data_IF_472868058607
#
_entry.id   IF_472868058607
#
_cell.length_a   1.000
_cell.length_b   1.000
_cell.length_c   1.000
_cell.angle_alpha   90.00
_cell.angle_beta   90.00
_cell.angle_gamma   90.00
#
_symmetry.space_group_name_H-M   'P 1'
#
loop_
_entity.id
_entity.type
_entity.pdbx_description
1 polymer ?
#
# COMPACT_ATOMS: atom_id res chain seq x y z
N UNK A 1 -16.74 -18.69 -18.27
CA UNK A 1 -16.02 -16.98 -18.29
C UNK A 1 -17.52 -16.27 -16.84
N UNK A 2 -16.40 -15.68 -15.89
CA UNK A 2 -17.22 -14.28 -15.17
C UNK A 2 -17.12 -13.11 -15.55
N UNK A 3 -17.86 -12.07 -15.52
CA UNK A 3 -17.96 -11.06 -16.08
C UNK A 3 -19.09 -10.03 -14.90
N UNK A 4 -18.07 -9.38 -14.37
CA UNK A 4 -19.08 -8.18 -13.02
C UNK A 4 -17.95 -6.83 -13.46
N UNK A 5 -18.55 -6.04 -12.13
CA UNK A 5 -17.59 -4.97 -12.44
C UNK A 5 -17.15 -4.67 -10.79
N UNK A 6 -15.99 -3.78 -10.98
CA UNK A 6 -15.49 -3.40 -9.53
C UNK A 6 -16.17 -1.43 -9.16
N UNK A 7 -16.51 -1.94 -8.32
CA UNK A 7 -17.54 -0.80 -8.25
C UNK A 7 -16.40 0.23 -6.52
N UNK A 8 -16.43 1.15 -6.81
CA UNK A 8 -15.26 2.03 -5.71
C UNK A 8 -16.76 3.02 -4.59
N UNK A 9 -17.12 2.20 -3.61
CA UNK A 9 -17.99 2.47 -2.76
C UNK A 9 -18.14 4.00 -2.43
N UNK A 10 -16.63 4.82 -2.31
CA UNK A 10 -16.76 6.01 -2.12
C UNK A 10 -16.58 7.45 -3.21
N UNK A 11 -16.96 6.61 -4.55
CA UNK A 11 -16.73 7.40 -6.00
C UNK A 11 -18.19 7.02 -6.42
N UNK A 12 -18.67 8.47 -6.89
CA UNK A 12 -19.85 8.16 -7.56
C UNK A 12 -19.86 7.80 -9.17
N UNK A 13 -20.13 7.08 -9.68
CA UNK A 13 -20.36 6.71 -10.79
C UNK A 13 -18.49 6.18 -11.50
N UNK A 14 -18.30 5.48 -10.37
CA UNK A 14 -16.88 4.58 -10.38
C UNK A 14 -16.90 3.14 -10.56
N UNK A 15 -16.49 2.70 -11.63
CA UNK A 15 -16.66 1.20 -11.89
C UNK A 15 -15.50 0.69 -12.91
N UNK A 16 -15.49 -0.44 -12.56
CA UNK A 16 -14.24 -0.85 -14.08
C UNK A 16 -14.96 -2.48 -14.31
N UNK A 17 -14.67 -2.92 -15.37
CA UNK A 17 -15.21 -4.21 -15.39
C UNK A 17 -14.25 -4.87 -15.41
N UNK A 18 -14.62 -6.49 -14.69
CA UNK A 18 -13.92 -7.01 -14.33
C UNK A 18 -14.18 -8.44 -15.06
N UNK A 19 -13.06 -9.49 -16.38
CA UNK A 19 -13.48 -9.98 -16.68
C UNK A 19 -12.86 -11.47 -16.07
N UNK A 20 -12.97 -12.79 -15.92
CA UNK A 20 -12.10 -13.75 -15.87
C UNK A 20 -12.57 -15.25 -16.89
N UNK A 21 -11.78 -15.67 -17.44
CA UNK A 21 -12.25 -16.82 -18.07
C UNK A 21 -11.15 -18.05 -18.01
N UNK A 22 -12.01 -18.98 -17.83
CA UNK A 22 -11.34 -20.02 -17.30
C UNK A 22 -10.52 -21.24 -18.21
N UNK A 23 -9.52 -21.83 -17.81
CA UNK A 23 -8.15 -21.75 -18.80
C UNK A 23 -7.09 -21.22 -19.35
N UNK A 24 -7.51 -19.60 -18.68
CA UNK A 24 -6.32 -19.29 -19.25
C UNK A 24 -5.52 -18.87 -18.11
N UNK A 25 -3.70 -19.24 -18.52
CA UNK A 25 -2.80 -19.57 -17.04
C UNK A 25 -1.88 -18.30 -17.59
N UNK A 26 -2.59 -17.17 -18.54
CA UNK A 26 -1.50 -15.69 -18.96
C UNK A 26 -2.06 -14.46 -18.07
N UNK A 27 -1.62 -13.53 -17.52
CA UNK A 27 -2.19 -12.50 -17.21
C UNK A 27 -2.48 -11.12 -18.42
N UNK A 28 -1.14 -11.06 -19.07
CA UNK A 28 -1.30 -10.14 -19.96
C UNK A 28 -1.29 -11.07 -21.53
N UNK A 29 -0.72 -11.37 -22.31
CA UNK A 29 -0.32 -12.01 -23.74
C UNK A 29 0.12 -13.32 -23.37
N UNK A 30 -0.25 -14.32 -23.93
CA UNK A 30 0.53 -15.68 -24.71
C UNK A 30 2.25 -15.37 -24.74
N UNK A 31 2.94 -16.12 -23.35
CA UNK A 31 4.66 -15.91 -23.42
C UNK A 31 4.96 -16.00 -25.00
N UNK A 32 5.35 -15.62 -26.00
CA UNK A 32 6.03 -16.20 -27.07
C UNK A 32 7.39 -15.69 -27.54
N UNK A 33 7.89 -14.43 -26.92
CA UNK A 33 9.37 -14.24 -26.99
C UNK A 33 10.24 -14.09 -26.12
N UNK A 34 11.28 -14.44 -26.35
CA UNK A 34 12.23 -14.04 -24.60
C UNK A 34 12.44 -12.83 -24.74
N UNK A 35 12.54 -12.77 -23.19
CA UNK A 35 13.15 -11.36 -22.79
C UNK A 35 14.44 -11.11 -22.67
N UNK A 36 14.36 -9.55 -23.35
CA UNK A 36 15.68 -8.91 -23.80
C UNK A 36 16.58 -9.03 -22.62
N UNK A 37 16.49 -8.89 -21.23
CA UNK A 37 17.55 -9.39 -20.56
C UNK A 37 17.05 -9.78 -18.73
N UNK A 38 17.36 -10.29 -17.97
CA UNK A 38 16.85 -10.48 -16.58
C UNK A 38 17.13 -8.94 -15.73
N UNK A 39 15.70 -8.50 -15.17
CA UNK A 39 15.15 -7.71 -14.66
C UNK A 39 15.71 -7.83 -13.35
N UNK A 40 16.25 -9.11 -12.60
CA UNK A 40 16.37 -9.75 -11.37
C UNK A 40 17.43 -8.68 -10.30
N UNK A 41 17.09 -7.89 -9.06
CA UNK A 41 17.68 -7.04 -8.62
C UNK A 41 17.01 -5.65 -7.86
N UNK A 42 17.42 -4.77 -7.42
CA UNK A 42 17.12 -3.54 -7.49
C UNK A 42 17.64 -2.17 -8.49
N UNK A 43 16.05 -1.86 -8.37
CA UNK A 43 16.18 -0.65 -9.77
C UNK A 43 15.66 0.72 -9.47
N UNK A 44 16.90 2.08 -9.17
CA UNK A 44 16.63 2.79 -8.82
C UNK A 44 15.21 3.48 -9.52
N UNK A 45 14.43 3.97 -9.15
CA UNK A 45 12.75 4.39 -9.64
C UNK A 45 12.45 5.32 -9.31
N UNK A 46 11.85 6.43 -10.31
CA UNK A 46 11.54 7.56 -10.10
C UNK A 46 10.28 7.68 -10.61
N UNK A 47 8.55 7.76 -9.86
CA UNK A 47 7.57 8.18 -10.54
C UNK A 47 7.64 10.07 -10.71
N UNK A 48 6.59 10.20 -11.71
CA UNK A 48 6.43 11.40 -11.73
C UNK A 48 7.50 12.51 -12.58
N UNK A 49 6.86 13.88 -12.62
CA UNK A 49 7.76 14.81 -13.46
C UNK A 49 7.91 15.84 -12.63
N UNK A 50 9.01 16.42 -12.43
CA UNK A 50 9.42 17.87 -11.66
C UNK A 50 8.82 17.85 -10.64
N UNK A 51 8.39 18.71 -9.72
CA UNK A 51 7.80 18.98 -8.39
C UNK A 51 7.50 17.67 -7.97
N UNK A 52 5.96 16.95 -8.80
CA UNK A 52 5.83 16.02 -8.44
C UNK A 52 6.25 14.69 -8.25
N UNK A 53 7.80 14.18 -8.45
CA UNK A 53 8.04 13.30 -8.45
C UNK A 53 8.64 12.84 -7.23
N UNK A 54 8.80 11.76 -7.39
CA UNK A 54 8.66 10.58 -6.02
C UNK A 54 9.78 9.78 -6.50
N UNK A 55 10.84 9.49 -5.43
CA UNK A 55 11.90 8.14 -5.10
C UNK A 55 11.12 7.12 -4.90
N UNK A 56 11.43 6.12 -5.65
CA UNK A 56 10.72 4.59 -5.34
C UNK A 56 12.55 3.60 -5.72
N UNK A 57 12.48 2.16 -4.91
CA UNK A 57 13.08 1.29 -5.14
C UNK A 57 12.14 0.09 -5.72
N UNK A 58 12.68 -0.15 -7.04
CA UNK A 58 11.86 -1.41 -7.92
C UNK A 58 12.65 -2.45 -7.49
N UNK A 59 11.76 -3.57 -6.32
CA UNK A 59 12.37 -4.62 -6.34
C UNK A 59 11.73 -5.67 -7.45
N UNK A 60 12.96 -6.34 -8.50
CA UNK A 60 12.55 -7.25 -9.31
C UNK A 60 12.80 -8.91 -9.22
N UNK A 61 11.78 -9.97 -9.77
CA UNK A 61 12.26 -11.37 -9.50
C UNK A 61 11.71 -11.62 -11.00
N UNK A 62 13.04 -12.09 -11.74
CA UNK A 62 12.68 -12.49 -12.91
C UNK A 62 12.41 -14.27 -13.11
N UNK A 63 11.74 -14.89 -13.60
CA UNK A 63 12.27 -16.59 -14.19
C UNK A 63 11.45 -16.76 -15.36
N UNK A 64 11.72 -16.74 -16.31
CA UNK A 64 11.90 -16.41 -18.04
C UNK A 64 11.06 -15.18 -18.53
N UNK A 65 9.77 -15.71 -18.47
CA UNK A 65 9.10 -14.01 -19.23
C UNK A 65 7.78 -13.73 -17.64
N UNK A 66 8.28 -14.62 -17.02
CA UNK A 66 7.42 -14.27 -15.48
C UNK A 66 8.26 -13.42 -15.13
N UNK A 67 7.59 -12.10 -14.36
CA UNK A 67 8.00 -11.19 -13.80
C UNK A 67 7.07 -10.58 -12.57
N UNK A 68 7.68 -10.85 -11.14
CA UNK A 68 7.34 -10.14 -9.95
C UNK A 68 7.72 -9.28 -9.30
N UNK A 69 7.11 -8.54 -8.61
CA UNK A 69 7.85 -7.07 -8.29
C UNK A 69 6.86 -6.29 -7.47
N UNK A 70 7.65 -4.94 -6.82
CA UNK A 70 7.28 -3.80 -5.86
C UNK A 70 7.71 -3.02 -5.86
N UNK A 71 7.33 -2.02 -5.81
CA UNK A 71 7.93 -0.57 -5.85
C UNK A 71 7.85 -0.28 -4.59
N UNK A 72 8.81 -0.48 -3.34
CA UNK A 72 9.00 0.64 -1.96
C UNK A 72 8.84 2.14 -2.64
N UNK A 73 8.29 2.88 -1.53
CA UNK A 73 8.15 4.10 -1.24
C UNK A 73 8.56 5.02 0.08
N UNK A 74 8.54 5.82 -0.03
CA UNK A 74 9.22 6.60 1.45
C UNK A 74 7.49 6.11 2.30
N UNK A 75 6.31 6.62 1.30
CA UNK A 75 4.97 5.92 2.28
C UNK A 75 4.36 4.57 2.11
N UNK A 76 5.26 3.73 1.56
CA UNK A 76 4.93 2.43 1.77
C UNK A 76 4.86 1.84 0.08
N UNK A 77 4.53 0.52 0.30
CA UNK A 77 4.73 -0.21 -1.02
C UNK A 77 3.36 -0.49 -2.15
N UNK A 78 4.14 -0.49 -3.38
CA UNK A 78 3.22 -1.11 -4.44
C UNK A 78 2.36 -2.45 -4.40
N UNK A 79 2.47 -3.17 -3.35
CA UNK A 79 1.92 -4.34 -3.23
C UNK A 79 3.02 -5.38 -3.92
N UNK A 80 2.12 -6.36 -3.49
CA UNK A 80 2.80 -7.76 -4.73
C UNK A 80 2.45 -7.52 -5.96
N UNK A 81 3.49 -6.99 -7.10
CA UNK A 81 3.35 -6.68 -8.43
C UNK A 81 3.24 -8.06 -9.42
N UNK A 82 2.52 -8.35 -9.63
CA UNK A 82 3.02 -9.61 -10.99
C UNK A 82 2.55 -9.38 -12.12
N UNK A 83 3.46 -10.13 -13.65
CA UNK A 83 3.19 -9.89 -14.76
C UNK A 83 4.19 -10.56 -15.54
N UNK A 84 5.00 -9.72 -16.53
CA UNK A 84 5.82 -10.65 -17.86
C UNK A 84 6.33 -9.38 -18.78
N UNK A 85 7.54 -10.07 -18.53
CA UNK A 85 8.00 -9.45 -19.71
C UNK A 85 8.69 -10.40 -21.06
N UNK A 86 8.25 -9.66 -22.15
CA UNK A 86 8.89 -9.84 -23.16
C UNK A 86 9.62 -8.99 -24.51
N UNK A 87 10.62 -9.30 -24.98
CA UNK A 87 11.68 -8.42 -25.49
C UNK A 87 11.97 -7.70 -24.68
N UNK A 88 11.63 -6.55 -25.12
CA UNK A 88 11.89 -5.02 -24.23
C UNK A 88 10.68 -4.34 -23.67
N UNK A 89 9.53 -5.19 -23.42
CA UNK A 89 7.92 -4.24 -22.88
C UNK A 89 8.02 -5.51 -21.65
N UNK A 90 7.42 -4.61 -20.71
CA UNK A 90 7.20 -5.06 -19.32
C UNK A 90 5.90 -4.79 -19.42
N UNK A 91 5.48 -5.45 -18.33
CA UNK A 91 3.70 -5.25 -17.93
C UNK A 91 3.38 -6.02 -16.47
N UNK A 92 3.56 -5.33 -15.48
CA UNK A 92 2.97 -5.90 -14.45
C UNK A 92 1.95 -4.96 -13.59
N UNK A 93 0.82 -5.91 -12.50
CA UNK A 93 -0.21 -5.35 -12.09
C UNK A 93 -0.74 -6.20 -10.85
N UNK A 94 -1.51 -5.47 -10.16
CA UNK A 94 -2.10 -6.11 -9.09
C UNK A 94 -3.42 -5.56 -8.37
N UNK A 95 -4.72 -6.38 -7.88
CA UNK A 95 -5.47 -5.88 -7.76
C UNK A 95 -5.88 -6.31 -5.87
N UNK A 96 -6.28 -5.34 -5.36
CA UNK A 96 -6.16 -5.59 -3.60
C UNK A 96 -7.59 -5.82 -3.12
N UNK A 97 -8.39 -5.20 -4.01
CA UNK A 97 -10.09 -4.79 -3.39
C UNK A 97 -9.92 -3.47 -3.23
N UNK A 98 -8.91 -2.61 -3.47
CA UNK A 98 -8.98 -1.09 -2.59
C UNK A 98 -8.24 -0.39 -4.17
N UNK A 99 -7.45 -0.99 -4.85
CA UNK A 99 -6.29 -0.56 -5.72
C UNK A 99 -6.14 -1.32 -6.91
N UNK A 100 -6.32 -0.78 -8.26
CA UNK A 100 -6.17 -1.47 -9.46
C UNK A 100 -5.36 -0.77 -10.14
N UNK A 101 -3.81 -1.25 -10.03
CA UNK A 101 -2.77 -1.01 -10.39
C UNK A 101 -2.33 -1.76 -11.98
N UNK A 102 -1.59 -0.81 -12.40
CA UNK A 102 -1.17 -1.18 -13.63
C UNK A 102 0.29 -0.76 -14.05
N UNK A 103 1.10 -1.20 -14.02
CA UNK A 103 2.47 -0.92 -14.96
C UNK A 103 2.95 -1.52 -16.33
N UNK A 104 2.63 -0.76 -17.03
CA UNK A 104 3.46 -0.62 -18.43
C UNK A 104 4.79 -0.11 -18.38
N UNK A 105 5.83 -0.74 -19.10
CA UNK A 105 7.19 -0.46 -19.13
C UNK A 105 8.12 -1.08 -19.96
N UNK A 106 9.35 -0.14 -20.72
CA UNK A 106 10.19 -0.54 -21.63
C UNK A 106 11.19 -0.17 -21.50
N UNK A 107 12.08 -1.37 -21.81
CA UNK A 107 13.83 -1.48 -21.41
C UNK A 107 14.34 -0.61 -22.99
N UNK A 108 15.14 -0.06 -22.90
CA UNK A 108 15.50 1.11 -23.47
C UNK A 108 16.98 0.89 -23.93
N UNK A 109 17.35 1.11 -25.19
CA UNK A 109 19.09 0.65 -25.54
C UNK A 109 19.75 0.77 -24.30
N UNK A 110 20.09 1.41 -23.81
CA UNK A 110 20.84 1.99 -22.31
C UNK A 110 20.54 1.07 -21.33
N UNK A 111 19.78 0.07 -21.71
CA UNK A 111 19.28 -0.81 -20.38
C UNK A 111 18.73 -0.06 -19.14
N UNK A 112 17.86 1.53 -19.15
CA UNK A 112 16.66 1.72 -18.53
C UNK A 112 15.56 1.46 -18.75
N UNK A 113 14.34 1.44 -18.12
CA UNK A 113 13.04 1.28 -18.54
C UNK A 113 12.24 2.60 -18.01
N UNK A 114 11.90 3.00 -18.94
CA UNK A 114 10.48 4.26 -19.02
C UNK A 114 8.88 3.36 -19.16
N UNK A 115 8.51 3.88 -18.72
CA UNK A 115 6.77 3.27 -18.67
C UNK A 115 5.61 4.68 -18.37
N UNK A 116 4.56 3.69 -18.28
CA UNK A 116 3.58 4.26 -17.22
C UNK A 116 2.55 3.99 -16.28
N UNK A 117 2.81 4.40 -14.99
CA UNK A 117 1.89 3.80 -14.24
C UNK A 117 0.64 4.16 -13.75
N UNK A 118 -0.29 3.16 -14.44
CA UNK A 118 -2.13 3.86 -13.83
C UNK A 118 -2.28 3.19 -12.34
N UNK A 119 -3.30 4.08 -11.69
CA UNK A 119 -3.97 3.74 -10.53
C UNK A 119 -5.34 3.69 -10.76
N UNK A 120 -6.02 2.73 -11.24
CA UNK A 120 -7.43 2.27 -11.52
C UNK A 120 -7.95 3.14 -13.18
N UNK A 121 -9.18 4.07 -13.17
CA UNK A 121 -9.47 4.14 -14.43
C UNK A 121 -8.76 5.50 -15.03
N UNK A 122 -8.53 6.42 -14.00
CA UNK A 122 -8.42 7.96 -14.78
C UNK A 122 -6.78 8.75 -14.01
N UNK A 123 -6.36 7.93 -13.14
CA UNK A 123 -5.37 8.35 -12.58
C UNK A 123 -3.82 8.03 -13.38
N UNK A 124 -2.60 8.06 -13.69
CA UNK A 124 -1.59 7.61 -14.41
C UNK A 124 -0.52 9.17 -13.94
N UNK A 125 0.71 8.26 -14.28
CA UNK A 125 1.85 8.69 -14.14
C UNK A 125 3.16 7.87 -15.08
N UNK A 126 4.11 8.83 -15.04
CA UNK A 126 5.47 8.02 -15.92
C UNK A 126 6.03 7.24 -14.79
N UNK A 127 6.49 6.54 -15.45
CA UNK A 127 7.82 6.19 -14.56
C UNK A 127 9.56 5.69 -15.00
N UNK A 128 10.59 5.76 -14.40
CA UNK A 128 11.63 5.52 -14.98
C UNK A 128 12.64 4.57 -13.95
N UNK A 129 13.44 3.66 -14.56
CA UNK A 129 13.87 3.23 -13.26
C UNK A 129 15.53 2.56 -14.33
N UNK A 130 16.40 2.64 -13.09
CA UNK A 130 17.53 2.24 -13.94
C UNK A 130 18.47 1.49 -12.17
N UNK A 131 18.82 0.26 -13.22
CA UNK A 131 19.24 -0.57 -12.24
C UNK A 131 20.49 -0.50 -11.06
N UNK A 132 20.13 -0.72 -9.63
CA UNK A 132 21.05 0.13 -8.96
C UNK A 132 20.85 -0.71 -7.73
N UNK A 133 21.94 -1.97 -7.46
CA UNK A 133 21.83 -2.50 -6.16
C UNK A 133 22.07 -2.00 -5.04
N UNK A 134 22.52 -0.75 -4.95
CA UNK A 134 22.66 -0.09 -3.51
C UNK A 134 21.89 0.96 -3.26
N UNK A 135 20.55 1.41 -4.01
CA UNK A 135 20.11 2.34 -4.05
C UNK A 135 19.20 2.46 -2.11
N UNK A 136 19.26 3.41 -1.77
CA UNK A 136 18.46 3.44 -0.28
C UNK A 136 17.34 4.24 -0.65
N UNK A 137 16.16 4.65 0.25
CA UNK A 137 15.26 5.26 0.60
C UNK A 137 15.55 6.25 1.71
N UNK A 138 15.26 7.26 2.55
CA UNK A 138 15.59 7.93 3.25
C UNK A 138 15.17 6.80 4.64
N UNK A 139 16.13 6.91 5.35
CA UNK A 139 15.83 6.65 6.66
C UNK A 139 14.30 6.57 7.33
N UNK A 140 13.78 5.63 7.63
CA UNK A 140 12.32 5.89 7.67
C UNK A 140 11.81 5.84 9.38
N UNK A 141 13.11 5.72 10.23
CA UNK A 141 12.88 6.92 11.26
C UNK A 141 13.83 8.11 11.53
N UNK A 142 14.20 8.70 10.44
CA UNK A 142 13.64 9.81 9.98
C UNK A 142 12.54 11.07 9.55
N UNK A 143 11.50 9.98 9.30
CA UNK A 143 10.89 10.44 8.34
C UNK A 143 9.19 11.08 9.36
N UNK A 144 9.37 10.39 10.41
CA UNK A 144 8.21 10.97 11.48
C UNK A 144 9.02 11.24 12.62
N UNK A 145 9.03 12.82 13.25
CA UNK A 145 9.05 13.06 14.25
C UNK A 145 7.88 14.32 15.02
N UNK A 146 8.30 14.66 16.19
CA UNK A 146 7.51 15.62 16.66
C UNK A 146 8.01 16.85 16.20
N UNK A 147 7.01 17.98 15.69
CA UNK A 147 7.20 19.51 15.82
C UNK A 147 7.89 19.73 16.97
N UNK A 148 8.64 21.04 16.61
CA UNK A 148 9.63 21.34 17.78
C UNK A 148 8.74 22.54 18.69
N UNK A 149 7.73 22.54 18.15
CA UNK A 149 6.71 23.38 19.21
C UNK A 149 5.58 22.54 20.23
N UNK A 150 5.70 21.20 20.01
CA UNK A 150 5.20 19.92 20.83
C UNK A 150 6.20 19.19 21.69
N UNK A 151 6.39 19.20 23.59
CA UNK A 151 7.00 18.43 23.91
C UNK A 151 6.97 16.93 24.04
N UNK A 152 5.49 16.70 23.64
CA UNK A 152 5.22 14.98 23.70
C UNK A 152 3.90 15.26 22.64
N UNK A 153 3.74 13.56 22.43
CA UNK A 153 2.27 13.50 21.38
C UNK A 153 1.42 13.39 22.36
N UNK A 154 0.26 14.58 22.22
CA UNK A 154 -0.98 13.99 22.71
C UNK A 154 -2.02 14.26 21.77
N UNK A 155 -2.93 13.88 21.91
CA UNK A 155 -4.34 13.55 20.75
C UNK A 155 -5.92 13.31 22.07
N UNK A 156 -6.78 13.82 21.58
CA UNK A 156 -8.33 13.11 22.09
C UNK A 156 -8.92 12.89 20.59
N UNK A 157 -9.58 11.74 20.46
CA UNK A 157 -10.55 11.39 19.82
C UNK A 157 -11.59 10.59 20.10
N UNK A 158 -12.81 10.46 19.85
CA UNK A 158 -13.80 9.60 19.85
C UNK A 158 -13.47 8.16 19.38
N UNK A 159 -13.54 6.82 20.95
CA UNK A 159 -13.86 5.53 19.92
C UNK A 159 -15.12 5.39 19.35
N UNK A 160 -15.66 4.33 18.61
CA UNK A 160 -16.91 3.89 18.09
C UNK A 160 -18.06 3.89 18.88
N UNK A 161 -18.12 4.23 19.92
CA UNK A 161 -18.93 4.28 21.33
C UNK A 161 -19.31 5.46 21.68
N UNK A 162 -18.65 7.18 21.07
CA UNK A 162 -18.33 8.11 20.80
C UNK A 162 -18.09 8.63 21.97
N UNK A 163 -16.92 7.86 22.64
CA UNK A 163 -16.27 7.81 24.41
C UNK A 163 -14.69 8.49 23.57
N UNK A 164 -14.16 9.85 23.93
CA UNK A 164 -13.11 10.44 23.78
C UNK A 164 -12.40 9.31 24.51
N UNK A 165 -11.01 9.17 23.82
CA UNK A 165 -9.87 8.52 24.48
C UNK A 165 -8.56 9.05 24.20
N UNK A 166 -7.58 9.67 25.07
CA UNK A 166 -6.61 10.39 25.35
C UNK A 166 -5.46 9.24 25.42
N UNK A 167 -4.57 10.03 25.00
CA UNK A 167 -3.42 9.13 25.65
C UNK A 167 -2.66 9.34 26.65
N UNK A 168 -3.04 10.44 27.23
CA UNK A 168 -3.10 10.57 29.07
C UNK A 168 -3.43 9.86 30.08
N UNK A 169 -4.83 9.27 29.25
CA UNK A 169 -5.84 8.05 30.03
C UNK A 169 -5.14 7.00 30.82
N UNK A 170 -5.32 6.67 32.37
CA UNK A 170 -4.77 5.77 32.81
C UNK A 170 -3.99 4.39 31.96
N UNK A 171 -4.91 3.95 31.62
CA UNK A 171 -4.43 2.59 30.54
C UNK A 171 -3.10 3.10 29.76
N UNK A 172 -2.45 3.92 29.58
CA UNK A 172 -1.74 4.56 29.12
C UNK A 172 -0.46 4.65 29.38
N UNK A 173 -0.61 4.98 30.71
CA UNK A 173 0.53 5.11 31.75
C UNK A 173 1.74 4.63 32.15
N UNK A 174 2.85 4.91 31.70
CA UNK A 174 3.94 4.06 32.22
C UNK A 174 4.25 3.10 31.09
N UNK A 175 3.14 2.82 29.73
CA UNK A 175 3.61 2.16 28.69
C UNK A 175 4.19 2.43 28.05
N UNK A 176 4.72 2.14 27.02
CA UNK A 176 4.94 2.10 25.26
C UNK A 176 3.88 2.09 24.48
N UNK A 177 4.02 3.48 23.82
CA UNK A 177 2.69 3.60 22.95
C UNK A 177 3.47 3.58 21.00
N UNK A 178 2.40 2.79 20.61
CA UNK A 178 2.37 2.59 19.15
C UNK A 178 1.30 3.21 18.37
N UNK A 179 1.48 4.30 17.71
CA UNK A 179 0.22 4.88 16.91
C UNK A 179 0.27 4.59 15.56
N UNK A 180 -0.80 4.04 15.34
CA UNK A 180 -1.44 3.58 13.82
C UNK A 180 -2.18 4.50 13.30
N UNK A 181 -1.82 5.03 12.48
CA UNK A 181 -2.11 5.89 11.47
C UNK A 181 -3.11 5.21 10.41
N UNK A 182 -4.35 4.98 10.12
CA UNK A 182 -4.89 3.91 9.59
C UNK A 182 -5.93 4.43 8.59
N UNK A 183 -5.99 3.93 7.40
CA UNK A 183 -7.64 3.97 7.12
C UNK A 183 -8.13 2.59 7.01
N UNK A 184 -9.26 2.41 6.98
CA UNK A 184 -10.06 0.68 6.77
C UNK A 184 -10.31 0.93 5.09
N UNK A 185 -9.83 1.59 4.43
CA UNK A 185 -9.40 1.18 2.79
C UNK A 185 -8.24 1.08 2.40
N UNK A 186 -7.56 1.13 3.18
CA UNK A 186 -5.91 1.35 3.05
C UNK A 186 -5.07 -0.67 2.93
N UNK A 187 -4.84 -1.24 1.90
CA UNK A 187 -4.11 -2.48 2.29
C UNK A 187 -2.94 -2.39 3.25
N UNK A 188 -2.12 -1.67 2.93
CA UNK A 188 -1.05 -1.62 3.53
C UNK A 188 -1.10 -1.86 5.36
N UNK A 189 -2.03 -0.96 5.44
CA UNK A 189 -2.30 -0.21 6.91
C UNK A 189 -3.28 -1.71 7.62
N UNK A 190 -3.94 -2.53 6.49
CA UNK A 190 -4.62 -4.55 6.95
C UNK A 190 -3.40 -4.56 7.24
N UNK A 191 -2.26 -4.86 6.60
CA UNK A 191 -1.03 -5.75 6.76
C UNK A 191 -0.52 -5.65 7.93
N UNK A 192 0.08 -4.59 8.02
CA UNK A 192 0.26 -3.68 9.46
C UNK A 192 -0.66 -4.08 10.66
N UNK A 193 -2.24 -3.80 10.46
CA UNK A 193 -2.79 -4.16 11.77
C UNK A 193 -3.05 -5.59 12.00
N UNK A 194 -2.51 -6.73 11.01
CA UNK A 194 -2.36 -8.31 11.32
C UNK A 194 -0.74 -8.29 11.93
N UNK A 195 -0.58 -7.77 11.88
CA UNK A 195 1.36 -8.07 12.41
C UNK A 195 0.80 -7.37 13.78
N UNK A 196 0.56 -6.43 13.98
CA UNK A 196 0.07 -5.36 15.01
C UNK A 196 -0.85 -6.20 16.46
N UNK A 197 -1.75 -6.98 15.85
CA UNK A 197 -2.81 -7.82 16.49
C UNK A 197 -2.34 -8.80 16.77
N UNK A 198 -1.41 -9.32 15.90
CA UNK A 198 -0.61 -10.94 15.91
C UNK A 198 0.28 -10.87 17.15
N UNK A 199 1.61 -9.45 17.12
CA UNK A 199 2.46 -9.25 17.80
C UNK A 199 1.73 -9.01 19.29
N UNK A 200 1.10 -8.30 19.68
CA UNK A 200 0.06 -7.91 21.12
C UNK A 200 -0.50 -9.59 21.24
N UNK A 201 -1.05 -10.07 20.60
CA UNK A 201 -1.40 -11.59 20.99
C UNK A 201 -0.11 -12.50 21.86
N UNK A 202 0.66 -12.34 20.94
CA UNK A 202 1.71 -13.50 21.12
C UNK A 202 2.62 -12.84 22.13
N UNK A 203 2.57 -11.58 22.87
CA UNK A 203 3.19 -11.02 23.87
C UNK A 203 2.93 -10.60 24.83
N UNK A 204 1.78 -10.71 25.92
CA UNK A 204 0.96 -10.39 26.72
C UNK A 204 1.51 -9.69 28.09
N UNK A 205 2.57 -9.59 28.03
CA UNK A 205 3.70 -9.51 29.42
C UNK A 205 4.54 -8.28 28.93
N UNK A 206 4.42 -7.52 27.73
CA UNK A 206 4.79 -6.41 26.79
C UNK A 206 4.31 -5.01 27.69
N UNK A 207 5.08 -4.24 28.30
CA UNK A 207 3.72 -3.33 28.77
C UNK A 207 4.22 -1.96 27.43
N UNK A 208 3.07 -2.65 26.34
CA UNK A 208 3.16 -2.17 24.57
C UNK A 208 1.22 -1.96 24.99
N UNK A 209 1.04 -0.81 24.68
CA UNK A 209 0.02 0.09 23.98
C UNK A 209 -0.12 -0.07 22.92
N UNK A 210 -1.41 -0.39 21.74
CA UNK A 210 -1.20 0.40 20.52
C UNK A 210 -2.72 0.53 20.61
N UNK A 211 -2.51 2.82 19.60
CA UNK A 211 -4.16 3.03 19.23
C UNK A 211 -3.97 3.16 17.49
N UNK A 212 -4.90 2.89 17.36
CA UNK A 212 -5.86 2.98 16.04
C UNK A 212 -6.45 4.70 15.70
N UNK A 213 -5.65 5.42 14.64
CA UNK A 213 -6.26 6.82 14.24
C UNK A 213 -6.89 6.52 12.69
N UNK A 214 -8.10 6.42 12.68
CA UNK A 214 -8.38 5.68 11.64
C UNK A 214 -9.17 7.48 10.73
N UNK A 215 -8.50 7.25 9.07
CA UNK A 215 -8.71 8.41 9.05
C UNK A 215 -10.09 7.91 7.29
N UNK A 216 -10.90 7.85 7.46
CA UNK A 216 -12.05 7.61 6.67
C UNK A 216 -12.30 8.36 5.16
N UNK A 217 -12.91 8.07 4.37
CA UNK A 217 -13.50 8.70 3.25
C UNK A 217 -14.50 8.99 3.44
N UNK A 218 -15.60 8.87 4.30
CA UNK A 218 -17.13 9.06 4.28
C UNK A 218 -17.39 10.37 5.42
N UNK A 219 -18.48 10.17 5.75
CA UNK A 219 -18.70 10.78 6.43
C UNK A 219 -19.03 10.58 7.71
N UNK A 220 -19.22 10.80 8.93
CA UNK A 220 -18.93 10.40 10.05
C UNK A 220 -19.31 9.15 10.56
N UNK A 221 -20.98 9.02 10.48
CA UNK A 221 -21.68 7.73 10.77
C UNK A 221 -21.02 6.79 9.71
N UNK A 222 -21.13 7.12 8.13
CA UNK A 222 -20.82 6.08 7.81
C UNK A 222 -19.11 5.44 8.37
N UNK A 223 -18.53 6.33 8.76
CA UNK A 223 -17.34 5.92 9.18
C UNK A 223 -17.08 5.31 10.24
N UNK A 224 -17.90 5.58 11.57
CA UNK A 224 -17.93 4.79 12.34
C UNK A 224 -18.14 3.58 12.18
N UNK A 225 -19.45 2.97 11.04
CA UNK A 225 -19.67 1.78 10.72
C UNK A 225 -18.77 0.72 10.07
N UNK A 226 -17.65 1.51 9.67
CA UNK A 226 -16.83 0.80 8.78
C UNK A 226 -15.54 0.30 9.94
N UNK A 227 -15.33 1.04 10.29
CA UNK A 227 -14.45 1.14 11.68
C UNK A 227 -14.61 -0.05 12.47
N UNK A 228 -16.26 0.00 12.89
CA UNK A 228 -16.97 -0.85 14.01
C UNK A 228 -16.81 -2.40 13.32
N UNK A 229 -17.11 -2.54 11.68
CA UNK A 229 -16.48 -3.49 10.93
C UNK A 229 -15.25 -4.07 10.78
N UNK A 230 -14.30 -3.18 10.55
CA UNK A 230 -12.99 -3.43 10.56
C UNK A 230 -12.52 -3.89 11.58
N UNK A 231 -12.31 -3.51 13.04
CA UNK A 231 -12.60 -4.08 14.35
C UNK A 231 -13.11 -5.57 14.38
N UNK A 232 -14.38 -5.30 13.97
CA UNK A 232 -14.83 -7.28 14.52
C UNK A 232 -14.48 -7.91 13.55
N UNK A 233 -14.25 -7.71 11.98
CA UNK A 233 -13.52 -8.59 10.68
C UNK A 233 -11.69 -8.91 11.46
N UNK A 234 -11.05 -8.02 11.70
CA UNK A 234 -9.77 -8.14 12.11
C UNK A 234 -9.46 -8.76 13.22
N UNK A 235 -10.07 -9.18 14.10
CA UNK A 235 -10.18 -9.15 15.50
C UNK A 235 -9.24 -8.18 16.42
N UNK A 236 -9.49 -7.16 16.14
CA UNK A 236 -8.09 -5.96 16.67
C UNK A 236 -8.50 -5.81 17.84
N UNK A 237 -7.23 -6.07 19.06
CA UNK A 237 -7.30 -5.61 20.17
C UNK A 237 -7.29 -4.78 21.26
N UNK A 238 -6.80 -3.54 20.18
CA UNK A 238 -6.65 -2.40 21.15
C UNK A 238 -7.92 -1.24 20.19
N UNK A 239 -7.73 0.26 20.91
CA UNK A 239 -8.62 0.78 20.75
C UNK A 239 -8.20 1.23 19.07
N UNK A 240 -9.22 1.26 17.98
CA UNK A 240 -9.19 2.27 16.81
C UNK A 240 -10.21 3.57 16.79
N UNK A 241 -9.66 4.61 16.57
CA UNK A 241 -10.53 6.35 16.98
C UNK A 241 -10.42 6.86 16.17
N UNK A 242 -11.52 7.54 15.51
CA UNK A 242 -12.35 7.91 14.25
C UNK A 242 -11.63 9.51 14.79
N UNK A 243 -10.16 9.62 13.64
CA UNK A 243 -9.60 10.87 13.87
C UNK A 243 -10.15 11.83 12.63
N UNK A 244 -10.47 11.17 11.79
CA UNK A 244 -11.16 11.95 9.95
C UNK A 244 -11.38 11.64 9.40
#
# INVERSE_FOLDING_TARGET
>A
MISCQWHVSYKEDYSIPFIAKYGKGYRFTELEKEPFMDLTGNWSTIFGEGDNSYPSIGEFKQSGNKLSATFKTETGDYRFLEGTVQEKKIYLSTFDGSHAFLFEGRIQPDSTIQGIFRSGKTWQTIWEAKRDNSVQLKDMDSMTYLLPEYESMDFSFSNIDGKPVSLSDPQFVGKKKIIQILGTWCPNCKDETIFLRDYIKNNPSEKLEVVGLAFEYYEKGKSLEVIERYIKTMDIPYPVLYAG
#
